data_IF_656262923262
#
_entry.id   IF_656262923262
#
_cell.length_a   1.000
_cell.length_b   1.000
_cell.length_c   1.000
_cell.angle_alpha   90.00
_cell.angle_beta   90.00
_cell.angle_gamma   90.00
#
_symmetry.space_group_name_H-M   'P 1'
#
loop_
_entity.id
_entity.type
_entity.pdbx_description
1 polymer ?
#
# COMPACT_ATOMS: atom_id res chain seq x y z
N UNK A 1 -27.33 18.28 8.22
CA UNK A 1 -25.83 17.70 8.59
C UNK A 1 -24.66 19.04 8.69
N UNK A 2 -24.02 18.56 8.84
CA UNK A 2 -22.53 19.66 8.93
C UNK A 2 -21.80 19.18 7.66
N UNK A 3 -21.37 20.61 7.03
CA UNK A 3 -19.80 20.27 5.71
C UNK A 3 -19.10 19.50 6.74
N UNK A 4 -18.84 19.21 7.77
CA UNK A 4 -18.02 18.33 8.87
C UNK A 4 -18.19 16.64 8.39
N UNK A 5 -19.39 16.50 8.47
CA UNK A 5 -20.46 15.19 8.54
C UNK A 5 -20.34 14.78 7.38
N UNK A 6 -20.68 15.98 6.16
CA UNK A 6 -20.95 15.27 4.92
C UNK A 6 -19.36 15.15 4.27
N UNK A 7 -18.05 15.58 4.45
CA UNK A 7 -16.61 15.38 4.01
C UNK A 7 -16.16 14.35 4.88
N UNK A 8 -16.84 13.74 6.30
CA UNK A 8 -16.41 12.38 6.78
C UNK A 8 -16.95 11.31 5.98
N UNK A 9 -18.26 11.52 5.38
CA UNK A 9 -19.09 10.30 5.01
C UNK A 9 -18.78 9.83 3.26
N UNK A 10 -18.10 11.36 2.71
CA UNK A 10 -17.27 10.94 1.17
C UNK A 10 -15.65 10.74 1.22
N UNK A 11 -15.35 10.50 2.29
CA UNK A 11 -14.16 9.67 2.71
C UNK A 11 -14.10 8.28 3.28
N UNK A 12 -15.71 8.20 4.14
CA UNK A 12 -15.69 6.73 4.06
C UNK A 12 -16.57 6.08 3.09
N UNK A 13 -17.15 6.57 2.37
CA UNK A 13 -17.37 6.17 0.56
C UNK A 13 -16.51 5.93 -0.30
N UNK A 14 -15.23 6.52 -0.06
CA UNK A 14 -14.03 6.34 -0.82
C UNK A 14 -13.10 5.30 -0.15
N UNK A 15 -12.82 4.86 1.16
CA UNK A 15 -12.30 3.71 1.69
C UNK A 15 -13.03 2.88 1.26
N UNK A 16 -14.48 2.44 1.11
CA UNK A 16 -15.41 1.77 1.30
C UNK A 16 -15.10 0.73 -0.50
N UNK A 17 -15.16 2.04 -1.28
CA UNK A 17 -14.95 2.03 -2.91
C UNK A 17 -13.39 1.20 -3.35
N UNK A 18 -12.46 1.69 -2.41
CA UNK A 18 -11.24 1.06 -2.17
C UNK A 18 -10.79 -0.14 -1.69
N UNK A 19 -11.93 -0.64 -0.62
CA UNK A 19 -11.73 -1.67 -0.18
C UNK A 19 -12.16 -2.89 -1.04
N UNK A 20 -13.33 -2.47 -1.94
CA UNK A 20 -13.88 -3.43 -2.95
C UNK A 20 -12.96 -3.53 -4.28
N UNK A 21 -12.49 -2.67 -4.16
CA UNK A 21 -11.22 -2.79 -5.48
C UNK A 21 -10.44 -3.56 -5.16
N UNK A 22 -10.00 -3.13 -3.86
CA UNK A 22 -8.62 -4.25 -3.16
C UNK A 22 -9.17 -5.76 -3.25
N UNK A 23 -10.02 -5.99 -2.70
CA UNK A 23 -10.43 -7.61 -2.71
C UNK A 23 -11.09 -8.41 -3.68
N UNK A 24 -11.00 -7.23 -4.77
CA UNK A 24 -11.80 -7.78 -6.72
C UNK A 24 -10.17 -8.25 -7.05
N UNK A 25 -9.29 -7.41 -7.17
CA UNK A 25 -7.84 -7.06 -7.62
C UNK A 25 -6.82 -8.32 -6.57
N UNK A 26 -7.47 -8.55 -5.49
CA UNK A 26 -6.47 -9.85 -4.53
C UNK A 26 -7.10 -11.20 -5.04
N UNK A 27 -8.31 -11.21 -5.58
CA UNK A 27 -8.70 -12.47 -5.55
C UNK A 27 -8.41 -13.13 -6.67
N UNK A 28 -8.29 -11.92 -7.73
CA UNK A 28 -7.69 -12.20 -9.42
C UNK A 28 -6.13 -12.88 -8.92
N UNK A 29 -5.31 -11.52 -8.49
CA UNK A 29 -3.89 -12.13 -7.78
C UNK A 29 -3.84 -13.43 -7.40
N UNK A 30 -4.57 -13.84 -6.80
CA UNK A 30 -4.66 -15.36 -5.89
C UNK A 30 -4.44 -16.29 -7.26
N UNK A 31 -5.32 -16.25 -7.97
CA UNK A 31 -5.94 -16.85 -9.78
C UNK A 31 -4.56 -17.38 -10.03
N UNK A 32 -3.67 -15.66 -10.39
CA UNK A 32 -2.54 -15.55 -10.99
C UNK A 32 -1.34 -16.48 -10.47
N UNK A 33 -1.19 -16.74 -8.79
CA UNK A 33 -0.65 -17.49 -8.33
C UNK A 33 -0.57 -18.53 -9.00
N UNK A 34 -1.51 -19.26 -8.84
CA UNK A 34 -1.63 -21.06 -9.39
C UNK A 34 -1.73 -21.10 -10.94
N UNK A 35 -1.78 -19.91 -11.98
CA UNK A 35 -1.79 -19.78 -12.78
C UNK A 35 0.02 -19.64 -13.30
N UNK A 36 0.69 -19.16 -12.58
CA UNK A 36 2.19 -19.48 -12.51
C UNK A 36 2.63 -20.96 -12.53
N UNK A 37 2.29 -21.60 -11.26
CA UNK A 37 2.22 -22.97 -11.41
C UNK A 37 2.01 -23.87 -12.23
N UNK A 38 0.69 -24.12 -12.69
CA UNK A 38 0.01 -24.72 -13.56
C UNK A 38 0.98 -24.12 -15.22
N UNK A 39 1.21 -22.91 -15.65
CA UNK A 39 1.81 -22.57 -16.88
C UNK A 39 3.30 -23.45 -16.61
N UNK A 40 4.30 -23.33 -15.48
CA UNK A 40 5.39 -24.35 -15.31
C UNK A 40 5.27 -26.30 -15.61
N UNK A 41 4.39 -26.54 -14.84
CA UNK A 41 4.22 -27.97 -14.93
C UNK A 41 3.68 -28.04 -16.58
N UNK A 42 2.22 -26.79 -17.13
CA UNK A 42 2.52 -27.53 -18.21
C UNK A 42 2.83 -27.17 -19.01
N UNK A 43 3.91 -26.12 -18.75
CA UNK A 43 4.98 -26.38 -20.18
C UNK A 43 6.17 -27.34 -20.12
N UNK A 44 6.61 -27.67 -18.79
CA UNK A 44 7.38 -29.08 -18.65
C UNK A 44 6.93 -30.03 -19.25
N UNK A 45 5.92 -30.65 -19.13
CA UNK A 45 4.95 -31.83 -19.61
C UNK A 45 4.69 -31.50 -20.98
N UNK A 46 4.39 -30.79 -21.57
CA UNK A 46 4.33 -30.33 -23.05
C UNK A 46 5.46 -30.40 -24.17
N UNK A 47 6.61 -30.12 -23.38
CA UNK A 47 8.19 -29.95 -23.99
C UNK A 47 8.43 -31.73 -24.05
N UNK A 48 8.10 -32.22 -22.99
CA UNK A 48 8.81 -33.67 -22.61
C UNK A 48 8.11 -34.55 -23.87
N UNK A 49 6.48 -34.34 -23.79
CA UNK A 49 5.56 -35.20 -24.70
C UNK A 49 6.20 -34.64 -26.39
N UNK A 50 6.40 -33.42 -26.42
CA UNK A 50 6.40 -33.26 -28.10
C UNK A 50 7.86 -33.75 -28.62
N UNK A 51 8.82 -33.57 -27.50
CA UNK A 51 10.19 -34.20 -27.64
C UNK A 51 10.41 -35.91 -28.08
N UNK A 52 9.61 -36.41 -27.45
CA UNK A 52 9.33 -37.81 -27.84
C UNK A 52 8.26 -38.58 -28.92
N UNK A 53 7.03 -37.81 -29.04
CA UNK A 53 6.43 -37.47 -30.17
C UNK A 53 6.50 -37.19 -31.70
N UNK A 54 7.24 -36.36 -31.80
CA UNK A 54 7.61 -34.97 -32.91
C UNK A 54 8.89 -34.42 -32.96
N UNK A 55 9.90 -34.89 -32.44
CA UNK A 55 11.27 -34.91 -32.59
C UNK A 55 11.82 -33.26 -31.93
N UNK A 56 13.15 -32.79 -32.24
CA UNK A 56 13.56 -32.07 -31.56
C UNK A 56 12.57 -30.30 -32.27
N UNK A 57 12.28 -29.90 -33.37
CA UNK A 57 12.29 -28.55 -34.11
C UNK A 57 10.56 -28.69 -33.21
N UNK A 58 9.32 -29.57 -32.91
CA UNK A 58 8.29 -29.62 -32.76
C UNK A 58 8.59 -28.83 -30.97
N UNK A 59 9.53 -29.69 -30.38
CA UNK A 59 10.12 -28.94 -28.82
C UNK A 59 10.46 -28.23 -28.83
N UNK A 60 11.35 -27.30 -29.40
CA UNK A 60 11.98 -26.02 -29.64
C UNK A 60 10.71 -24.85 -29.69
N UNK A 61 9.64 -25.07 -30.73
CA UNK A 61 8.58 -24.65 -31.10
C UNK A 61 7.51 -24.32 -29.46
N UNK A 62 7.50 -25.68 -28.90
CA UNK A 62 6.65 -25.45 -27.70
C UNK A 62 7.02 -24.87 -26.45
N UNK A 63 8.54 -25.04 -26.35
CA UNK A 63 9.21 -24.17 -25.72
C UNK A 63 8.85 -22.13 -26.09
N UNK A 64 9.33 -22.39 -27.30
CA UNK A 64 9.19 -20.82 -27.46
C UNK A 64 7.46 -20.12 -26.86
N UNK A 65 6.42 -20.59 -27.12
CA UNK A 65 5.28 -20.33 -27.18
C UNK A 65 5.12 -20.66 -25.59
N UNK A 66 5.54 -21.46 -24.82
CA UNK A 66 5.81 -21.68 -23.52
C UNK A 66 6.50 -20.31 -22.75
N UNK A 67 7.64 -19.92 -22.93
CA UNK A 67 8.24 -18.97 -22.98
C UNK A 67 7.61 -17.71 -22.54
N UNK A 68 6.65 -17.25 -23.99
CA UNK A 68 6.25 -15.94 -24.00
C UNK A 68 4.66 -16.10 -23.32
N UNK A 69 4.10 -17.33 -23.39
CA UNK A 69 2.75 -17.27 -22.66
C UNK A 69 3.08 -16.82 -20.96
N UNK A 70 3.98 -17.79 -20.30
CA UNK A 70 5.07 -17.31 -19.10
C UNK A 70 4.99 -16.07 -18.62
N UNK A 71 5.62 -15.26 -19.95
CA UNK A 71 6.39 -14.08 -19.74
C UNK A 71 4.94 -13.26 -19.89
N UNK A 72 4.39 -13.64 -20.42
CA UNK A 72 2.67 -12.69 -20.26
C UNK A 72 2.30 -12.91 -19.49
N UNK A 73 2.12 -13.65 -18.85
CA UNK A 73 0.83 -13.84 -17.46
C UNK A 73 1.87 -13.34 -16.40
N UNK A 74 3.46 -13.57 -16.22
CA UNK A 74 4.28 -12.65 -15.64
C UNK A 74 3.84 -11.31 -15.51
N UNK A 75 3.91 -10.79 -16.78
CA UNK A 75 4.02 -9.32 -17.06
C UNK A 75 2.52 -8.67 -16.04
N UNK A 76 1.41 -9.38 -16.73
CA UNK A 76 -0.55 -9.11 -16.10
C UNK A 76 -0.18 -9.17 -14.26
N UNK A 77 0.51 -10.09 -13.94
CA UNK A 77 0.83 -10.58 -12.40
C UNK A 77 1.48 -9.10 -11.66
N UNK A 78 2.56 -8.64 -12.42
CA UNK A 78 3.50 -7.68 -11.93
C UNK A 78 2.75 -6.40 -11.85
N UNK A 79 1.57 -6.35 -13.32
CA UNK A 79 0.54 -4.85 -13.26
C UNK A 79 -0.11 -4.69 -12.30
N UNK A 80 -0.75 -6.39 -11.59
CA UNK A 80 -2.45 -6.38 -10.64
C UNK A 80 -1.46 -6.20 -9.33
N UNK A 81 -0.69 -6.37 -9.29
CA UNK A 81 0.77 -6.14 -7.41
C UNK A 81 0.41 -5.10 -7.67
N UNK A 82 1.25 -3.94 -8.84
CA UNK A 82 1.42 -2.69 -8.65
C UNK A 82 -0.13 -2.06 -8.44
N UNK A 83 -0.90 -2.14 -9.16
CA UNK A 83 -2.22 -1.67 -8.54
C UNK A 83 -2.91 -1.89 -7.85
N UNK A 84 -2.64 -3.28 -6.87
CA UNK A 84 -2.76 -3.65 -5.77
C UNK A 84 -2.70 -2.58 -4.30
N UNK A 85 -0.94 -2.22 -4.58
CA UNK A 85 -0.30 -1.54 -4.32
C UNK A 85 -0.56 -0.20 -3.74
N UNK A 86 -0.74 0.30 -4.95
CA UNK A 86 -0.70 1.68 -5.22
C UNK A 86 -2.96 1.74 -3.97
N UNK A 87 -3.38 0.88 -4.60
CA UNK A 87 -4.84 1.34 -4.02
C UNK A 87 -4.37 1.11 -2.58
N UNK A 88 -3.89 -0.05 -1.69
CA UNK A 88 -3.65 0.42 -0.49
C UNK A 88 -3.02 1.49 0.05
N UNK A 89 -1.81 1.82 -0.48
CA UNK A 89 -1.46 3.26 -0.23
C UNK A 89 -2.32 4.40 -0.20
N UNK A 90 -3.22 4.54 -1.26
CA UNK A 90 -4.73 5.20 -1.20
C UNK A 90 -5.36 5.15 -0.07
N UNK A 91 -5.81 3.73 0.15
CA UNK A 91 -6.47 3.52 1.08
C UNK A 91 -6.29 4.05 2.56
N UNK A 92 -4.96 4.17 2.79
CA UNK A 92 -4.31 4.11 4.30
C UNK A 92 -4.37 5.69 4.41
N UNK A 93 -3.95 6.11 3.17
CA UNK A 93 -3.95 7.93 3.15
C UNK A 93 -5.38 8.35 3.94
N UNK A 94 -6.63 7.74 3.12
CA UNK A 94 -7.82 8.12 3.57
C UNK A 94 -8.18 7.82 4.80
N UNK A 95 -7.89 6.71 5.35
CA UNK A 95 -8.08 6.34 6.57
C UNK A 95 -7.63 6.67 7.59
N UNK A 96 -6.01 7.12 7.42
CA UNK A 96 -5.38 8.32 8.47
C UNK A 96 -5.98 9.92 7.84
N UNK A 97 -6.49 10.22 7.11
CA UNK A 97 -7.48 11.12 7.22
C UNK A 97 -8.69 11.40 7.80
N UNK A 98 -9.24 10.31 7.65
CA UNK A 98 -10.39 10.04 8.84
C UNK A 98 -10.07 9.93 9.92
N UNK A 99 -9.16 8.97 10.25
CA UNK A 99 -8.38 8.78 11.73
C UNK A 99 -8.48 10.43 12.36
N UNK A 100 -7.52 11.05 11.70
CA UNK A 100 -6.96 12.57 12.37
C UNK A 100 -8.66 13.84 12.50
N UNK A 101 -9.42 13.40 11.57
CA UNK A 101 -10.94 13.96 11.57
C UNK A 101 -11.87 13.77 12.76
N UNK A 102 -11.60 12.36 12.98
CA UNK A 102 -12.51 12.20 14.11
C UNK A 102 -11.80 11.73 15.42
N UNK A 103 -9.87 11.87 15.39
CA UNK A 103 -8.72 12.12 16.53
C UNK A 103 -9.02 10.64 17.08
N UNK A 104 -8.79 10.01 16.35
CA UNK A 104 -9.06 8.51 16.88
C UNK A 104 -7.67 7.67 16.39
N UNK A 105 -6.78 8.34 18.14
CA UNK A 105 -5.57 8.17 18.63
C UNK A 105 -4.93 6.41 17.99
N UNK A 106 -5.43 5.31 18.34
CA UNK A 106 -5.52 4.04 18.27
C UNK A 106 -5.60 3.87 16.74
N UNK A 107 -5.79 4.48 15.54
CA UNK A 107 -5.85 4.07 14.62
C UNK A 107 -4.80 5.36 13.85
N UNK A 108 -4.40 6.75 13.74
CA UNK A 108 -3.05 6.96 13.82
C UNK A 108 -1.90 6.09 13.78
N UNK A 109 -1.62 7.10 12.57
CA UNK A 109 -0.09 6.54 12.79
C UNK A 109 1.12 6.51 13.77
N UNK A 110 1.41 5.71 14.81
CA UNK A 110 2.48 6.06 15.68
C UNK A 110 3.88 7.47 15.12
N UNK A 111 3.81 8.27 16.24
CA UNK A 111 4.47 9.46 15.58
C UNK A 111 6.49 8.32 15.77
N UNK A 112 7.34 9.08 14.75
CA UNK A 112 8.34 8.41 15.03
C UNK A 112 9.01 8.85 16.54
N UNK A 113 9.66 7.35 17.13
CA UNK A 113 10.41 7.25 17.97
C UNK A 113 11.46 8.80 17.92
N UNK A 114 10.97 9.95 18.09
CA UNK A 114 12.43 10.42 18.73
C UNK A 114 11.90 10.44 20.49
N UNK A 115 13.11 11.16 21.13
CA UNK A 115 12.95 11.12 22.17
C UNK A 115 12.25 12.75 23.05
N UNK A 116 11.30 12.61 23.27
CA UNK A 116 11.42 13.76 24.05
C UNK A 116 12.42 14.15 24.64
N UNK A 117 12.46 15.67 24.34
CA UNK A 117 13.67 16.49 24.79
C UNK A 117 13.29 16.87 26.27
N UNK A 118 13.28 16.62 27.46
CA UNK A 118 13.05 16.93 28.38
C UNK A 118 12.66 18.39 29.23
N UNK A 119 12.96 19.30 28.14
CA UNK A 119 12.97 20.63 28.71
C UNK A 119 12.21 21.55 28.07
N UNK A 120 11.20 21.74 27.44
CA UNK A 120 10.71 22.86 26.54
C UNK A 120 9.03 23.14 26.83
N UNK A 121 9.36 24.21 27.83
CA UNK A 121 8.36 24.70 28.71
C UNK A 121 6.42 24.67 28.04
N UNK A 122 6.52 24.48 26.97
CA UNK A 122 5.57 24.42 25.55
C UNK A 122 4.55 23.13 25.18
N UNK A 123 6.05 22.40 25.63
CA UNK A 123 5.38 20.81 25.52
C UNK A 123 4.51 20.40 25.84
N UNK A 124 4.46 20.75 27.33
CA UNK A 124 3.24 19.87 28.56
C UNK A 124 2.08 20.31 28.18
N UNK A 125 1.52 22.05 28.21
CA UNK A 125 0.61 22.94 27.97
C UNK A 125 -0.18 22.62 26.69
N UNK A 126 0.54 22.07 25.67
CA UNK A 126 -0.55 22.04 24.90
C UNK A 126 -0.27 20.41 24.04
N UNK A 127 0.36 19.74 24.75
CA UNK A 127 0.45 18.34 23.74
C UNK A 127 1.55 18.14 22.82
N UNK A 128 2.25 18.99 22.74
CA UNK A 128 2.41 19.16 21.41
C UNK A 128 3.14 18.05 21.20
N UNK A 129 4.12 17.37 21.84
CA UNK A 129 4.65 16.23 21.40
C UNK A 129 4.59 14.97 22.32
N UNK A 130 4.49 13.76 22.02
CA UNK A 130 3.95 12.14 22.86
C UNK A 130 2.88 11.52 21.67
N UNK A 131 2.45 10.65 22.76
CA UNK A 131 1.61 9.69 22.10
C UNK A 131 -0.28 10.20 21.80
N UNK A 132 -0.20 11.22 21.98
CA UNK A 132 -1.87 12.38 21.94
C UNK A 132 -1.27 13.60 21.40
N UNK A 133 -0.10 13.76 20.62
CA UNK A 133 0.12 14.76 20.55
C UNK A 133 -0.46 15.89 19.25
N UNK A 134 -0.50 17.27 19.41
CA UNK A 134 -0.90 18.17 18.00
C UNK A 134 -0.07 17.69 16.75
N UNK A 135 1.52 17.37 17.25
CA UNK A 135 2.52 16.77 16.09
C UNK A 135 1.70 15.72 15.62
N UNK A 136 1.20 14.83 16.05
CA UNK A 136 0.94 13.21 15.66
C UNK A 136 0.40 13.87 14.77
N UNK A 137 -0.89 14.45 15.42
CA UNK A 137 -2.07 14.88 14.46
C UNK A 137 -2.33 15.35 13.05
N UNK A 138 -1.24 16.67 13.39
CA UNK A 138 -1.16 16.88 11.74
C UNK A 138 0.17 16.70 11.23
N UNK A 139 0.87 16.43 11.39
CA UNK A 139 1.67 15.62 10.70
C UNK A 139 1.68 14.49 9.50
N UNK A 140 1.90 15.51 8.74
CA UNK A 140 1.53 14.58 6.92
C UNK A 140 3.13 14.67 6.11
N UNK A 141 4.72 14.20 6.80
CA UNK A 141 5.58 14.40 6.71
C UNK A 141 6.05 13.01 6.50
N UNK A 142 6.61 12.76 4.83
CA UNK A 142 6.86 11.87 4.72
C UNK A 142 7.91 11.35 4.86
N UNK A 143 9.16 12.39 5.62
CA UNK A 143 10.95 12.14 5.85
C UNK A 143 10.79 12.69 7.48
N UNK A 144 11.56 11.61 7.83
CA UNK A 144 12.25 11.97 8.95
C UNK A 144 12.63 13.61 9.16
N UNK A 145 13.41 13.93 7.90
CA UNK A 145 13.37 15.47 7.98
C UNK A 145 12.41 16.05 8.31
N UNK A 146 11.48 16.12 7.25
CA UNK A 146 10.59 17.01 7.30
C UNK A 146 9.40 16.78 8.45
N UNK A 147 9.76 15.84 9.17
CA UNK A 147 9.18 15.85 10.68
C UNK A 147 9.59 16.97 11.48
N UNK A 148 10.95 16.48 11.26
CA UNK A 148 12.02 17.25 12.64
C UNK A 148 11.71 18.66 11.99
N UNK A 149 11.62 19.21 11.02
CA UNK A 149 11.72 20.42 10.38
C UNK A 149 10.16 21.06 11.34
N UNK A 150 8.84 19.85 10.65
CA UNK A 150 7.63 20.62 11.55
C UNK A 150 7.46 20.76 12.72
N UNK A 151 8.18 19.87 13.66
CA UNK A 151 8.66 20.08 15.08
C UNK A 151 9.14 21.15 15.45
N UNK A 152 9.96 21.61 14.69
CA UNK A 152 11.27 22.83 15.22
C UNK A 152 10.20 24.27 14.92
N UNK A 153 9.43 24.27 13.94
CA UNK A 153 8.51 25.37 13.74
C UNK A 153 7.18 25.38 15.11
N UNK A 154 6.96 24.07 15.70
CA UNK A 154 5.63 24.16 16.62
C UNK A 154 6.67 24.54 17.99
N UNK A 155 7.82 24.14 17.70
CA UNK A 155 8.15 24.92 19.28
C UNK A 155 9.42 25.92 18.99
N UNK A 156 9.32 26.21 18.43
CA UNK A 156 10.02 28.05 18.34
C UNK A 156 9.27 29.00 19.13
N UNK A 157 9.83 29.91 19.57
CA UNK A 157 9.39 30.74 21.25
C UNK A 157 8.92 32.06 19.69
N UNK A 158 9.13 32.24 18.91
CA UNK A 158 9.12 33.44 18.11
C UNK A 158 8.75 33.20 16.47
N UNK A 159 8.05 34.10 15.62
CA UNK A 159 6.97 33.43 14.63
C UNK A 159 8.15 34.02 13.98
#
# INVERSE_FOLDING_TARGET
MTRKQKRQQALERQIARLDRRIEDLAQISNQYTWARLLSFFGGALASVILLFAAGWTASGIAVIVWVGGFGTVARIHRRIQHSLTSHRIWREIKQTHLARMTVAWQVLPPAPSTAAQPLHPFESDLDLIGDRSLLRLIDTSVSQGGYDRLRGWLTANEP
#
